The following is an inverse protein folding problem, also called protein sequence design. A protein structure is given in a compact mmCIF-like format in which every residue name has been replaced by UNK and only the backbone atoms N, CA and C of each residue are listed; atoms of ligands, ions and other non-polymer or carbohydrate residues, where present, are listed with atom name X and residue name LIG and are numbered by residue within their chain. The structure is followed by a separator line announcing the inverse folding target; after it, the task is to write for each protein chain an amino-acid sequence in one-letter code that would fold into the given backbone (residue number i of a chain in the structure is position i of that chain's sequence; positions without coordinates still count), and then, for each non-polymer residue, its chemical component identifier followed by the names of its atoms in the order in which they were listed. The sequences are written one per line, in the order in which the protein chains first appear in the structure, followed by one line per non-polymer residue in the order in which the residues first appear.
data_IF_847014618018
#
_entry.id   IF_847014618018
#
_cell.length_a   1.000
_cell.length_b   1.000
_cell.length_c   1.000
_cell.angle_alpha   90.00
_cell.angle_beta   90.00
_cell.angle_gamma   90.00
#
_symmetry.space_group_name_H-M   'P 1'
#
loop_
_entity.id
_entity.type
_entity.pdbx_description
1 polymer ?
#
# COMPACT_ATOMS: atom_id res chain seq x y z
N UNK A 1 6.64 16.21 10.46
CA UNK A 1 8.14 16.26 11.32
C UNK A 1 8.46 17.20 11.55
N UNK A 2 9.29 17.70 12.52
CA UNK A 2 9.47 18.98 13.59
C UNK A 2 9.85 20.09 12.54
N UNK A 3 9.54 21.06 12.94
CA UNK A 3 9.94 21.82 12.00
C UNK A 3 9.84 22.64 10.64
N UNK A 4 8.51 21.53 9.86
CA UNK A 4 8.08 22.11 9.11
C UNK A 4 6.10 21.95 9.25
N UNK A 5 5.97 22.71 8.36
CA UNK A 5 4.42 22.32 8.29
C UNK A 5 3.70 21.39 7.65
N UNK A 6 2.86 20.72 8.79
CA UNK A 6 1.80 19.67 8.02
C UNK A 6 0.90 20.42 7.29
N UNK A 7 0.74 19.92 6.03
CA UNK A 7 -0.42 20.80 4.96
C UNK A 7 -1.72 20.15 4.70
N UNK A 8 -1.45 18.61 5.15
CA UNK A 8 -2.94 18.09 4.47
C UNK A 8 -3.32 18.24 3.11
N UNK A 9 -2.20 18.67 2.41
CA UNK A 9 -2.61 19.36 0.92
C UNK A 9 -3.79 20.17 0.78
N UNK A 10 -3.87 21.13 1.85
CA UNK A 10 -4.99 22.37 1.72
C UNK A 10 -4.19 23.41 2.35
N UNK A 11 -4.64 24.65 1.41
CA UNK A 11 -4.09 25.55 1.60
C UNK A 11 -4.37 26.28 2.92
N UNK A 12 -5.75 26.25 3.26
CA UNK A 12 -6.31 27.21 4.05
C UNK A 12 -5.95 25.97 5.64
N UNK A 13 -5.26 24.70 5.55
CA UNK A 13 -4.82 23.86 6.69
C UNK A 13 -3.60 24.67 6.85
N UNK A 14 -2.46 24.89 5.80
CA UNK A 14 -1.14 24.90 6.04
C UNK A 14 -0.68 26.46 6.19
N UNK A 15 -2.02 27.55 5.84
CA UNK A 15 -1.97 28.95 6.60
C UNK A 15 -2.33 28.86 7.54
N UNK A 16 -3.03 28.41 8.44
CA UNK A 16 -3.81 28.19 9.74
C UNK A 16 -3.34 27.61 10.54
N UNK A 17 -2.46 26.54 10.51
CA UNK A 17 -1.31 26.00 11.39
C UNK A 17 0.21 26.60 11.34
N UNK A 18 1.35 26.35 12.66
CA UNK A 18 2.51 27.13 12.08
C UNK A 18 3.43 25.29 12.01
N UNK A 19 4.76 25.63 11.84
CA UNK A 19 4.97 24.42 11.72
C UNK A 19 5.17 23.48 12.79
N UNK A 20 5.38 22.40 12.48
CA UNK A 20 5.27 21.29 13.87
C UNK A 20 6.29 21.55 14.32
N UNK A 21 5.78 21.24 16.12
CA UNK A 21 6.72 21.65 17.11
C UNK A 21 7.79 20.00 17.52
N UNK A 22 6.99 19.03 16.91
CA UNK A 22 7.62 17.59 17.10
C UNK A 22 7.51 16.74 16.11
N UNK A 23 7.94 15.64 16.12
CA UNK A 23 7.41 14.72 15.12
C UNK A 23 6.58 13.79 15.66
N UNK A 24 5.79 12.80 14.76
CA UNK A 24 4.75 12.41 14.80
C UNK A 24 5.92 11.08 14.99
N UNK A 25 4.85 9.94 16.31
CA UNK A 25 5.72 9.05 16.52
C UNK A 25 5.96 7.64 15.95
N UNK A 26 5.54 7.57 14.53
CA UNK A 26 6.20 6.89 13.66
C UNK A 26 7.30 7.09 12.76
N UNK A 27 7.68 8.67 12.61
CA UNK A 27 8.55 9.52 11.95
C UNK A 27 9.41 9.23 13.01
N UNK A 28 9.69 9.36 14.20
CA UNK A 28 10.31 9.43 15.61
C UNK A 28 10.90 8.43 15.45
N UNK A 29 10.18 7.11 15.73
CA UNK A 29 10.51 5.88 15.70
C UNK A 29 11.57 5.35 14.70
N UNK A 30 11.45 6.21 13.26
CA UNK A 30 12.05 5.86 12.03
C UNK A 30 13.72 6.35 12.19
N UNK A 31 13.46 7.48 12.37
CA UNK A 31 14.61 8.39 13.11
C UNK A 31 15.71 7.98 13.61
N UNK A 32 14.71 7.06 15.00
CA UNK A 32 16.14 6.75 16.49
C UNK A 32 16.12 5.65 15.52
N UNK A 33 15.91 4.66 14.44
CA UNK A 33 16.52 3.75 13.61
C UNK A 33 17.66 3.91 12.67
N UNK A 34 17.62 5.09 12.42
CA UNK A 34 18.56 5.71 11.33
C UNK A 34 18.84 6.23 10.42
N UNK A 35 16.98 5.78 9.68
CA UNK A 35 16.07 6.65 8.79
C UNK A 35 16.48 7.98 8.30
N UNK A 36 16.56 8.46 7.24
CA UNK A 36 16.84 9.83 6.40
C UNK A 36 15.24 9.80 6.11
N UNK A 37 14.41 11.08 6.50
CA UNK A 37 13.42 10.96 5.69
C UNK A 37 13.77 12.73 4.95
N UNK A 38 13.30 12.36 3.60
CA UNK A 38 14.15 13.13 2.20
C UNK A 38 12.68 13.61 1.53
N UNK A 39 11.54 13.41 2.26
CA UNK A 39 10.36 14.58 1.92
C UNK A 39 9.25 14.17 2.60
N UNK A 40 8.29 15.32 2.34
CA UNK A 40 6.45 14.59 2.60
C UNK A 40 6.03 14.29 1.29
N UNK A 41 5.42 13.41 0.91
CA UNK A 41 4.58 13.09 -0.04
C UNK A 41 3.20 14.05 -0.32
N UNK A 42 2.69 13.76 -1.42
CA UNK A 42 1.42 14.21 -1.71
C UNK A 42 0.17 13.15 -0.89
N UNK A 43 -0.87 13.84 -0.15
CA UNK A 43 -1.92 13.15 -0.37
C UNK A 43 -2.89 13.86 -0.89
N UNK A 44 -4.55 13.44 -1.11
CA UNK A 44 -5.81 14.57 -1.49
C UNK A 44 -6.10 15.08 -0.02
N UNK A 45 -6.44 16.33 -0.18
CA UNK A 45 -6.57 17.17 0.81
C UNK A 45 -7.51 16.57 1.53
N UNK A 46 -7.42 16.63 3.00
CA UNK A 46 -7.68 16.05 4.39
C UNK A 46 -7.96 14.56 4.75
N UNK A 47 -6.97 14.06 3.44
CA UNK A 47 -7.43 12.58 3.25
C UNK A 47 -8.88 12.01 3.02
N UNK A 48 -9.68 12.67 2.65
CA UNK A 48 -10.51 12.78 1.28
C UNK A 48 -10.59 11.42 0.14
N UNK A 49 -11.90 11.06 -0.26
CA UNK A 49 -11.82 10.98 -1.41
C UNK A 49 -11.81 12.01 -2.32
N UNK A 50 -10.95 12.38 -3.16
CA UNK A 50 -10.67 13.35 -4.39
C UNK A 50 -9.99 12.45 -5.37
N UNK A 51 -10.48 12.84 -6.58
CA UNK A 51 -10.31 13.06 -7.72
C UNK A 51 -8.84 14.07 -8.00
N UNK A 52 -8.19 13.26 -9.74
CA UNK A 52 -6.78 14.19 -9.56
C UNK A 52 -7.52 15.24 -9.90
N UNK A 53 -8.84 15.81 -10.52
CA UNK A 53 -8.99 16.87 -10.89
C UNK A 53 -9.60 17.90 -9.66
N UNK A 54 -10.15 17.16 -8.84
CA UNK A 54 -10.03 18.00 -7.83
C UNK A 54 -9.51 18.58 -7.04
N UNK A 55 -8.07 17.74 -6.75
CA UNK A 55 -6.67 18.05 -6.09
C UNK A 55 -6.15 19.88 -6.63
N UNK A 56 -6.66 20.34 -6.43
CA UNK A 56 -6.93 22.46 -6.80
C UNK A 56 -5.66 22.63 -6.18
N UNK A 57 -5.57 22.18 -4.87
CA UNK A 57 -4.38 23.36 -4.10
C UNK A 57 -2.86 22.71 -4.01
N UNK A 58 -2.80 21.11 -3.97
CA UNK A 58 -1.69 20.49 -4.45
C UNK A 58 -1.96 19.72 -5.30
N UNK A 59 -1.37 19.84 -6.67
CA UNK A 59 -1.64 18.62 -8.23
C UNK A 59 -1.36 17.62 -7.84
N UNK A 60 -2.09 16.48 -8.28
CA UNK A 60 -1.31 14.59 -8.36
C UNK A 60 -0.66 14.39 -8.82
N UNK A 61 0.43 14.12 -8.73
CA UNK A 61 1.44 13.15 -9.63
C UNK A 61 0.93 12.42 -10.25
N UNK A 62 1.87 11.98 -10.85
CA UNK A 62 1.70 11.14 -12.47
C UNK A 62 1.57 9.74 -11.79
N UNK A 63 1.75 8.95 -12.13
CA UNK A 63 1.56 7.63 -11.74
C UNK A 63 2.55 6.84 -12.96
N UNK A 64 3.87 6.94 -12.35
CA UNK A 64 5.20 6.52 -13.20
C UNK A 64 4.71 5.29 -14.18
N UNK A 65 4.03 4.48 -13.65
CA UNK A 65 3.73 2.90 -14.75
C UNK A 65 2.52 2.79 -15.07
N UNK A 66 1.63 3.94 -15.17
CA UNK A 66 0.53 4.31 -15.72
C UNK A 66 0.60 4.71 -17.20
N UNK A 67 -0.59 4.56 -18.07
CA UNK A 67 -0.82 5.01 -19.27
C UNK A 67 -0.97 7.06 -19.26
N UNK A 68 -0.86 7.43 -18.31
CA UNK A 68 -1.84 8.85 -18.08
C UNK A 68 -3.09 8.95 -18.06
N UNK A 69 -3.68 8.03 -17.86
CA UNK A 69 -5.47 8.54 -17.15
C UNK A 69 -5.17 7.41 -15.96
N UNK A 70 -4.59 6.79 -15.60
CA UNK A 70 -4.80 6.11 -14.22
C UNK A 70 -4.64 7.20 -13.16
N UNK A 71 -5.34 7.83 -11.99
CA UNK A 71 -5.65 8.81 -11.40
C UNK A 71 -6.31 8.27 -9.90
N UNK A 72 -5.96 8.29 -8.61
CA UNK A 72 -6.57 7.97 -7.45
C UNK A 72 -5.65 8.47 -6.44
N UNK A 73 -5.85 8.97 -5.38
CA UNK A 73 -5.59 9.33 -3.91
C UNK A 73 -6.08 8.23 -2.63
N UNK A 74 -5.82 8.21 -1.55
CA UNK A 74 -5.41 9.36 -1.17
C UNK A 74 -3.65 9.70 -0.97
N UNK A 75 -3.07 8.57 -1.26
CA UNK A 75 -1.96 8.36 -0.60
C UNK A 75 -0.75 8.45 -1.85
N UNK A 76 -1.05 8.94 -2.96
CA UNK A 76 -0.41 8.74 -4.11
C UNK A 76 0.60 9.44 -4.61
N UNK A 77 1.25 10.37 -3.65
CA UNK A 77 2.86 10.76 -3.81
C UNK A 77 3.64 9.76 -3.38
N UNK A 78 3.14 8.89 -2.25
CA UNK A 78 3.79 7.75 -1.60
C UNK A 78 4.05 7.24 -2.68
N UNK A 79 3.52 6.32 -3.59
CA UNK A 79 3.30 5.14 -4.18
C UNK A 79 3.73 5.73 -5.62
N UNK A 80 3.23 6.79 -6.15
CA UNK A 80 4.08 7.13 -7.35
C UNK A 80 5.86 7.90 -7.42
N UNK A 81 6.27 8.05 -5.78
CA UNK A 81 7.34 8.60 -5.72
C UNK A 81 8.41 6.99 -5.34
N UNK A 82 7.34 5.60 -5.35
CA UNK A 82 8.42 4.79 -4.95
C UNK A 82 8.54 4.19 -6.35
N UNK A 83 7.31 4.21 -7.45
CA UNK A 83 7.57 3.55 -8.72
C UNK A 83 8.39 4.72 -9.48
N UNK A 84 8.34 5.80 -9.10
CA UNK A 84 9.57 6.30 -9.93
C UNK A 84 11.03 6.17 -9.56
N UNK A 85 11.12 6.67 -8.32
CA UNK A 85 12.38 7.10 -7.57
C UNK A 85 12.94 5.55 -7.50
N UNK A 86 14.24 4.94 -7.76
CA UNK A 86 14.39 3.77 -7.41
C UNK A 86 15.91 3.58 -6.10
N UNK A 87 16.33 5.01 -5.66
CA UNK A 87 16.65 5.84 -4.54
C UNK A 87 15.73 6.13 -3.26
N UNK A 88 14.27 5.74 -3.56
CA UNK A 88 13.51 5.72 -2.76
C UNK A 88 13.19 4.35 -2.32
N UNK A 89 13.86 4.16 -0.65
CA UNK A 89 13.39 2.60 -0.19
C UNK A 89 11.75 2.31 0.05
N UNK A 90 11.66 3.59 1.24
CA UNK A 90 9.94 2.84 1.79
C UNK A 90 9.69 4.32 1.90
N UNK A 91 8.38 4.28 1.94
CA UNK A 91 7.53 5.61 2.26
C UNK A 91 6.00 5.09 2.96
N UNK A 92 5.78 6.35 4.23
CA UNK A 92 4.53 6.19 4.85
C UNK A 92 3.61 6.59 4.24
N UNK A 93 2.02 6.09 4.73
CA UNK A 93 1.03 6.72 4.05
C UNK A 93 -0.38 6.54 4.99
N UNK A 94 -1.09 6.75 4.80
CA UNK A 94 -2.46 6.48 5.86
C UNK A 94 -3.84 5.50 4.59
N UNK A 95 -3.93 4.97 4.85
CA UNK A 95 -5.41 3.79 4.15
C UNK A 95 -6.25 3.68 5.44
N UNK A 96 -7.13 4.87 5.10
CA UNK A 96 -8.67 4.81 5.86
C UNK A 96 -9.56 3.35 4.93
N UNK A 97 -10.22 3.61 3.76
CA UNK A 97 -10.51 3.10 3.08
C UNK A 97 -9.65 2.38 1.63
N UNK A 98 -8.46 1.97 1.86
CA UNK A 98 -7.74 1.35 0.79
C UNK A 98 -6.31 2.37 0.29
N UNK A 99 -6.41 3.54 0.86
CA UNK A 99 -5.96 4.65 0.23
C UNK A 99 -4.08 4.34 0.11
N UNK A 100 -3.47 3.16 0.87
CA UNK A 100 -2.32 3.04 0.42
C UNK A 100 -2.45 1.88 -0.42
N UNK A 101 -3.03 0.72 -0.17
CA UNK A 101 -2.72 -0.48 -0.98
C UNK A 101 -3.48 -0.86 -2.39
N UNK A 102 -4.51 -0.03 -2.68
CA UNK A 102 -5.07 0.78 -3.92
C UNK A 102 -4.29 0.97 -4.87
N UNK A 103 -3.84 2.23 -4.28
CA UNK A 103 -2.71 2.81 -5.47
C UNK A 103 -1.18 2.10 -5.45
N UNK A 104 -0.96 1.08 -4.04
CA UNK A 104 0.65 0.09 -4.64
C UNK A 104 0.06 -0.39 -5.53
N UNK A 105 -0.57 -1.38 -5.84
CA UNK A 105 -1.50 -2.26 -6.99
C UNK A 105 -1.50 -1.19 -8.15
N UNK A 106 -1.67 -0.27 -8.58
CA UNK A 106 -1.87 0.45 -9.75
C UNK A 106 -0.03 0.87 -10.22
N UNK A 107 0.80 1.75 -9.08
CA UNK A 107 2.22 1.67 -9.26
C UNK A 107 3.44 0.53 -9.39
N UNK A 108 2.71 -0.52 -9.21
CA UNK A 108 3.38 -2.11 -9.09
C UNK A 108 4.13 -1.86 -8.07
N UNK A 109 4.01 -1.07 -6.59
CA UNK A 109 4.85 -1.09 -5.59
C UNK A 109 3.70 -1.75 -4.38
N UNK A 110 4.87 -2.15 -3.41
CA UNK A 110 3.66 -2.80 -2.21
C UNK A 110 3.45 -2.25 -0.98
N UNK A 111 2.22 -2.46 -0.78
CA UNK A 111 1.87 -1.50 1.06
C UNK A 111 1.30 -2.65 1.64
N UNK A 112 1.70 -2.45 3.07
CA UNK A 112 0.76 -3.16 4.22
C UNK A 112 -0.11 -1.74 5.15
N UNK A 113 -1.24 -2.42 5.15
CA UNK A 113 -2.06 -1.59 6.24
C UNK A 113 -1.71 -3.10 7.20
N UNK A 114 -1.06 -2.67 8.79
CA UNK A 114 -1.25 -3.31 9.95
C UNK A 114 -2.99 -3.34 10.64
N UNK A 115 -3.08 -4.28 11.51
CA UNK A 115 -4.29 -4.04 12.35
C UNK A 115 -4.09 -3.11 13.04
N UNK A 116 -6.19 -2.98 12.87
CA UNK A 116 -6.01 -1.29 14.17
C UNK A 116 -5.65 -1.27 15.28
N UNK A 117 -5.16 -2.25 15.96
CA UNK A 117 -4.80 -2.50 17.43
C UNK A 117 -3.45 -2.40 17.50
N UNK A 118 -2.93 -2.47 16.72
CA UNK A 118 -0.88 -2.36 16.26
C UNK A 118 -0.80 -0.76 16.46
N UNK A 119 -0.19 -0.68 17.45
CA UNK A 119 0.21 0.54 18.27
C UNK A 119 0.29 2.18 17.43
N UNK A 120 -0.20 2.86 17.50
CA UNK A 120 0.32 4.36 16.89
C UNK A 120 -0.34 4.68 15.29
N UNK A 121 -1.68 4.99 15.34
CA UNK A 121 -1.96 5.63 14.40
C UNK A 121 -2.35 4.62 12.93
N UNK A 122 -3.01 4.95 12.25
CA UNK A 122 -3.78 4.22 10.87
C UNK A 122 -2.80 4.46 9.91
N UNK A 123 -1.73 4.66 10.05
CA UNK A 123 -0.52 4.92 9.13
C UNK A 123 -0.30 3.28 8.07
N UNK A 124 -0.05 3.01 6.63
CA UNK A 124 0.37 1.97 6.41
C UNK A 124 1.79 2.48 5.91
N UNK A 125 2.29 1.38 5.44
CA UNK A 125 4.00 1.23 5.45
C UNK A 125 3.85 0.97 3.62
N UNK A 126 3.79 1.87 2.76
CA UNK A 126 4.27 1.36 1.32
C UNK A 126 5.73 1.11 1.58
N UNK A 127 6.16 -0.09 0.84
CA UNK A 127 7.74 -0.35 0.38
C UNK A 127 7.66 -1.11 -1.12
N UNK A 128 9.19 -0.11 -1.62
CA UNK A 128 9.42 -0.27 -3.35
C UNK A 128 10.64 -1.48 -2.61
N UNK A 129 9.88 -2.82 -3.48
CA UNK A 129 10.82 -4.40 -3.90
C UNK A 129 10.84 -3.66 -4.96
N UNK A 130 12.34 -3.16 -5.69
CA UNK A 130 12.76 -3.07 -7.12
C UNK A 130 13.14 -4.20 -7.32
N UNK A 131 13.36 -5.09 -8.66
CA UNK A 131 12.35 -4.84 -9.37
C UNK A 131 11.38 -5.99 -9.86
N UNK A 132 10.63 -5.97 -10.75
CA UNK A 132 9.94 -6.86 -11.11
C UNK A 132 8.73 -7.44 -10.26
N UNK A 133 7.37 -6.79 -11.29
CA UNK A 133 5.69 -7.12 -10.50
C UNK A 133 5.59 -8.84 -11.58
N UNK A 134 6.13 -9.91 -11.11
CA UNK A 134 5.99 -10.66 -11.77
C UNK A 134 5.89 -12.04 -10.27
N UNK A 135 5.21 -12.04 -9.25
CA UNK A 135 4.54 -12.91 -8.76
C UNK A 135 4.86 -14.95 -9.22
N UNK A 136 6.53 -14.73 -8.90
CA UNK A 136 7.05 -16.27 -9.04
C UNK A 136 8.33 -16.00 -8.81
N UNK A 137 9.33 -15.42 -8.49
CA UNK A 137 10.71 -15.55 -8.44
C UNK A 137 11.24 -15.67 -6.57
N UNK A 138 11.98 -16.73 -6.35
CA UNK A 138 12.16 -16.76 -5.02
C UNK A 138 12.74 -15.64 -4.42
N UNK A 139 13.76 -14.97 -5.24
CA UNK A 139 14.57 -13.74 -4.63
C UNK A 139 13.56 -13.10 -4.46
N UNK A 140 12.30 -12.83 -4.00
CA UNK A 140 11.47 -11.61 -3.91
C UNK A 140 10.80 -11.99 -2.89
N UNK A 141 10.34 -13.34 -2.63
CA UNK A 141 9.80 -14.03 -1.52
C UNK A 141 11.15 -13.90 -0.20
N UNK A 142 12.33 -13.66 -0.61
CA UNK A 142 13.37 -13.87 0.08
C UNK A 142 13.23 -12.24 1.14
N UNK A 143 13.46 -11.11 0.26
CA UNK A 143 13.31 -9.86 0.57
C UNK A 143 11.78 -9.46 1.26
N UNK A 144 10.75 -9.95 1.05
CA UNK A 144 9.69 -9.65 1.44
C UNK A 144 9.44 -10.78 3.09
N UNK A 145 10.04 -11.55 3.18
CA UNK A 145 10.58 -12.62 4.07
C UNK A 145 11.01 -11.73 5.17
N UNK A 146 12.18 -11.13 4.83
CA UNK A 146 13.62 -10.44 5.95
C UNK A 146 12.77 -9.21 6.41
N UNK A 147 12.04 -8.44 5.00
CA UNK A 147 11.34 -7.24 5.74
C UNK A 147 10.01 -7.42 7.01
N UNK A 148 9.66 -8.54 6.67
CA UNK A 148 8.71 -9.64 7.54
C UNK A 148 9.28 -9.64 9.16
N UNK A 149 10.28 -10.68 9.07
CA UNK A 149 11.19 -10.39 10.19
C UNK A 149 11.55 -9.47 10.77
N UNK A 150 11.75 -8.66 9.96
CA UNK A 150 12.47 -7.32 10.36
C UNK A 150 10.79 -6.33 11.18
N UNK A 151 9.96 -6.13 10.89
CA UNK A 151 9.03 -6.11 11.21
C UNK A 151 8.18 -6.82 12.78
N UNK A 152 8.53 -8.27 12.57
CA UNK A 152 8.26 -9.12 13.58
C UNK A 152 8.86 -8.86 14.82
N UNK A 153 10.30 -8.48 14.44
CA UNK A 153 11.18 -8.25 15.56
C UNK A 153 10.93 -6.96 16.17
N UNK A 154 10.79 -5.55 15.26
CA UNK A 154 10.24 -4.52 15.86
C UNK A 154 9.02 -3.98 16.02
N UNK A 155 8.24 -4.95 16.39
CA UNK A 155 6.73 -4.67 16.62
C UNK A 155 6.52 -5.88 18.07
N UNK A 156 7.66 -6.85 18.22
CA UNK A 156 7.55 -7.44 19.04
C UNK A 156 6.36 -8.34 18.82
N UNK A 157 6.15 -8.74 17.64
CA UNK A 157 4.81 -9.76 17.06
C UNK A 157 5.24 -10.87 16.21
N UNK A 158 4.46 -11.86 16.34
CA UNK A 158 4.55 -13.00 15.29
C UNK A 158 3.16 -12.83 14.41
N UNK A 159 3.87 -13.27 13.17
CA UNK A 159 3.12 -13.65 11.83
C UNK A 159 2.18 -14.40 12.37
N UNK A 160 0.82 -14.33 11.88
CA UNK A 160 -0.26 -15.71 12.17
C UNK A 160 -0.27 -16.36 10.77
N UNK A 161 0.59 -17.47 9.87
CA UNK A 161 -0.02 -18.23 8.99
C UNK A 161 -1.26 -18.64 9.08
N UNK A 162 -1.72 -18.10 8.44
CA UNK A 162 -3.50 -18.11 7.64
C UNK A 162 -3.49 -18.79 6.49
N UNK A 163 -3.83 -20.21 6.93
CA UNK A 163 -4.43 -20.86 5.30
C UNK A 163 -5.54 -20.79 5.54
N UNK A 164 -5.75 -20.48 3.94
CA UNK A 164 -7.20 -20.07 3.59
C UNK A 164 -7.63 -21.41 3.43
N UNK A 165 -7.47 -22.91 3.04
CA UNK A 165 -7.37 -23.95 2.90
C UNK A 165 -8.70 -24.74 4.47
N UNK A 166 -7.39 -24.37 5.38
CA UNK A 166 -7.51 -24.51 7.00
C UNK A 166 -8.39 -23.54 7.65
N UNK A 167 -8.56 -22.34 7.09
CA UNK A 167 -9.74 -21.50 7.86
C UNK A 167 -11.31 -21.88 7.20
N UNK A 168 -11.02 -22.32 5.73
CA UNK A 168 -12.15 -22.63 5.11
C UNK A 168 -12.98 -23.86 5.79
N UNK A 169 -12.30 -25.01 6.35
CA UNK A 169 -12.60 -25.82 6.91
C UNK A 169 -13.32 -25.66 8.62
N UNK A 170 -12.83 -24.58 8.64
CA UNK A 170 -13.35 -24.41 10.63
C UNK A 170 -14.81 -23.59 10.20
N UNK A 171 -14.70 -22.68 9.69
CA UNK A 171 -15.71 -21.35 9.13
C UNK A 171 -15.84 -21.15 8.09
N UNK A 172 -16.53 -22.49 7.91
CA UNK A 172 -17.54 -22.57 6.08
C UNK A 172 -18.77 -22.03 6.49
N UNK A 173 -19.14 -21.07 5.43
CA UNK A 173 -20.39 -20.21 5.40
C UNK A 173 -21.67 -21.62 5.64
N UNK A 174 -22.52 -21.28 6.30
CA UNK A 174 -23.68 -22.14 6.52
C UNK A 174 -24.59 -22.48 5.47
N UNK A 175 -24.90 -23.75 4.97
CA UNK A 175 -25.30 -24.50 3.76
C UNK A 175 -24.28 -24.49 2.75
N UNK A 176 -22.82 -24.59 2.38
CA UNK A 176 -22.13 -24.82 1.65
C UNK A 176 -21.97 -26.58 1.77
N UNK A 177 -21.69 -27.08 0.82
CA UNK A 177 -21.43 -28.17 1.29
C UNK A 177 -19.69 -28.58 1.30
N UNK A 178 -19.62 -29.73 1.49
CA UNK A 178 -17.72 -29.87 1.91
C UNK A 178 -17.43 -30.23 0.46
N UNK A 179 -16.83 -28.82 -0.26
CA UNK A 179 -15.65 -28.52 -1.12
C UNK A 179 -14.87 -28.27 -1.38
N UNK A 180 -13.47 -27.74 -2.65
CA UNK A 180 -12.40 -26.91 -2.52
C UNK A 180 -13.13 -25.46 -2.58
N UNK A 181 -12.05 -24.19 -1.32
CA UNK A 181 -12.32 -23.59 -1.68
C UNK A 181 -12.13 -22.77 -2.75
N UNK A 182 -11.37 -23.16 -3.61
CA UNK A 182 -11.99 -22.60 -4.82
C UNK A 182 -12.79 -22.75 -5.47
N UNK A 183 -13.40 -24.08 -5.82
CA UNK A 183 -14.91 -24.09 -6.60
C UNK A 183 -15.57 -23.11 -6.42
N UNK A 184 -15.61 -22.54 -4.50
CA UNK A 184 -16.66 -21.71 -4.06
C UNK A 184 -16.19 -20.45 -4.11
N UNK A 185 -15.22 -20.10 -4.29
CA UNK A 185 -14.86 -18.74 -5.10
C UNK A 185 -15.02 -18.50 -6.46
N UNK A 186 -15.20 -19.45 -7.16
CA UNK A 186 -15.53 -19.49 -8.72
C UNK A 186 -16.99 -19.34 -9.13
N UNK A 187 -18.27 -20.20 -8.37
CA UNK A 187 -18.96 -19.72 -8.03
C UNK A 187 -19.97 -18.89 -7.56
N UNK A 188 -19.45 -17.91 -6.73
CA UNK A 188 -19.69 -16.88 -5.89
C UNK A 188 -19.24 -15.32 -6.73
N UNK A 189 -19.42 -15.27 -8.26
CA UNK A 189 -18.83 -14.29 -8.57
C UNK A 189 -19.27 -13.01 -8.73
N UNK A 190 -19.37 -12.71 -7.59
CA UNK A 190 -19.35 -11.27 -6.98
C UNK A 190 -18.10 -10.91 -6.77
N UNK A 191 -17.22 -11.07 -6.58
CA UNK A 191 -15.91 -10.66 -6.31
C UNK A 191 -14.90 -10.41 -7.70
N UNK A 192 -15.02 -9.21 -8.34
CA UNK A 192 -14.53 -8.80 -9.47
C UNK A 192 -12.90 -8.68 -9.29
N UNK A 193 -12.05 -9.11 -8.15
CA UNK A 193 -10.92 -8.95 -7.78
C UNK A 193 -9.77 -10.09 -8.32
N UNK A 194 -10.36 -11.21 -8.66
CA UNK A 194 -9.60 -12.12 -9.02
C UNK A 194 -9.45 -12.33 -10.29
N UNK A 195 -10.83 -11.86 -11.51
CA UNK A 195 -10.50 -12.16 -13.03
C UNK A 195 -9.42 -11.63 -13.72
N UNK A 196 -8.28 -10.87 -13.21
CA UNK A 196 -7.44 -10.38 -13.62
C UNK A 196 -5.99 -11.46 -13.62
N UNK A 197 -6.28 -12.31 -12.73
CA UNK A 197 -4.97 -13.17 -12.53
C UNK A 197 -4.79 -13.91 -13.98
N UNK A 198 -6.01 -14.66 -14.38
CA UNK A 198 -6.26 -15.98 -15.10
C UNK A 198 -7.41 -15.79 -16.44
N UNK A 199 -6.99 -14.79 -17.39
CA UNK A 199 -8.14 -15.11 -18.36
C UNK A 199 -7.36 -15.97 -19.56
N UNK A 200 -7.14 -16.96 -19.57
CA UNK A 200 -6.69 -18.01 -20.52
C UNK A 200 -6.88 -17.87 -22.63
N UNK A 201 -7.93 -16.77 -22.32
CA UNK A 201 -8.38 -16.07 -23.15
C UNK A 201 -7.88 -15.13 -24.28
N UNK A 202 -7.09 -14.28 -23.46
CA UNK A 202 -6.65 -13.15 -23.86
C UNK A 202 -4.96 -13.62 -24.56
N UNK A 203 -4.61 -14.78 -24.28
CA UNK A 203 -3.58 -14.87 -25.76
C UNK A 203 -2.18 -14.51 -25.33
N UNK A 204 -1.76 -14.39 -23.96
CA UNK A 204 -0.58 -13.82 -23.79
C UNK A 204 0.32 -14.58 -23.73
N UNK A 205 1.24 -14.88 -25.23
CA UNK A 205 2.50 -15.51 -25.27
C UNK A 205 3.86 -14.68 -25.01
N UNK A 206 4.39 -14.83 -24.24
CA UNK A 206 5.58 -13.54 -23.75
C UNK A 206 6.55 -13.91 -24.72
N UNK A 207 7.31 -12.94 -25.44
CA UNK A 207 8.49 -13.29 -26.01
C UNK A 207 9.83 -13.38 -25.56
N UNK A 208 10.80 -14.28 -25.84
CA UNK A 208 11.87 -14.74 -24.98
C UNK A 208 13.02 -13.55 -25.57
N UNK A 209 13.18 -13.13 -24.30
CA UNK A 209 14.57 -13.00 -23.77
C UNK A 209 14.86 -12.77 -22.30
#
# INVERSE_FOLDING_TARGET
MTGTKNTLCSKAWRDLYPASSQNAPTIQSLLDKGAIVIGKTKLNAMIVHEETMECVDCLAPFNPRGDGYQTSGSSSGSCAALGAYDWADISIGSDTNRSCRKLAHWNGVFAIRPTHECSMCQFSLVVTLLPFLLLRKHAQTEVIESFIKGLEAELSVKRTGVLLAEEWKKFRPSGVEEGDVAVYLEEERDCPYLHCLFDPSLGWNPPIL
#
